data_IF_505234314992
#
_entry.id   IF_505234314992
#
_cell.length_a   1.000
_cell.length_b   1.000
_cell.length_c   1.000
_cell.angle_alpha   90.00
_cell.angle_beta   90.00
_cell.angle_gamma   90.00
#
_symmetry.space_group_name_H-M   'P 1'
#
loop_
_entity.id
_entity.type
_entity.pdbx_description
1 polymer ?
#
# COMPACT_ATOMS: atom_id res chain seq x y z
N UNK A 1 -14.54 4.58 -2.78
CA UNK A 1 -15.61 3.73 -2.09
C UNK A 1 -15.23 1.86 -2.05
N UNK A 2 -14.61 1.55 -0.77
CA UNK A 2 -14.30 0.41 -0.57
C UNK A 2 -15.26 -0.51 -0.96
N UNK A 3 -14.96 -1.17 -1.83
CA UNK A 3 -16.27 -2.39 -2.09
C UNK A 3 -16.72 -3.38 -1.47
N UNK A 4 -18.06 -3.77 -0.88
CA UNK A 4 -18.30 -4.90 -0.21
C UNK A 4 -17.50 -6.15 -0.55
N UNK A 5 -17.14 -6.79 -1.56
CA UNK A 5 -16.08 -7.79 -2.21
C UNK A 5 -14.84 -7.62 -1.84
N UNK A 6 -14.85 -6.38 -1.22
CA UNK A 6 -13.16 -6.35 -1.02
C UNK A 6 -13.25 -6.58 0.77
N UNK A 7 -14.38 -6.67 0.99
CA UNK A 7 -14.25 -6.91 2.72
C UNK A 7 -13.47 -8.35 3.06
N UNK A 8 -13.04 -8.81 2.47
CA UNK A 8 -11.95 -9.84 2.93
C UNK A 8 -10.61 -9.35 3.82
N UNK A 9 -10.50 -7.73 2.55
CA UNK A 9 -9.28 -7.22 2.97
C UNK A 9 -9.55 -6.17 4.43
N UNK A 10 -10.37 -6.32 5.23
CA UNK A 10 -10.99 -5.57 6.01
C UNK A 10 -10.46 -6.32 7.40
N UNK A 11 -10.26 -7.56 7.14
CA UNK A 11 -9.42 -8.05 8.42
C UNK A 11 -8.16 -8.56 8.07
N UNK A 12 -7.56 -8.21 7.80
CA UNK A 12 -5.93 -8.08 7.02
C UNK A 12 -5.40 -6.72 7.56
N UNK A 13 -4.36 -6.81 8.78
CA UNK A 13 -3.44 -5.66 8.89
C UNK A 13 -2.63 -4.87 8.15
N UNK A 14 -2.46 -5.75 6.35
CA UNK A 14 -1.83 -4.89 5.81
C UNK A 14 -2.50 -4.68 4.71
N UNK A 15 -4.07 -4.40 4.48
CA UNK A 15 -5.55 -4.41 3.83
C UNK A 15 -5.04 -3.93 2.08
N UNK A 16 -4.05 -2.65 2.36
CA UNK A 16 -4.12 -1.59 0.99
C UNK A 16 -3.84 -2.89 -0.53
N UNK A 17 -2.86 -3.47 -0.66
CA UNK A 17 -2.00 -4.32 -1.75
C UNK A 17 -3.62 -5.40 -2.16
N UNK A 18 -4.61 -5.43 -1.18
CA UNK A 18 -5.47 -7.00 -1.25
C UNK A 18 -7.03 -5.82 -2.22
N UNK A 19 -7.10 -4.51 -1.65
CA UNK A 19 -8.06 -4.02 -2.55
C UNK A 19 -7.65 -3.99 -3.91
N UNK A 20 -8.75 -4.12 -4.65
CA UNK A 20 -8.77 -3.27 -6.18
C UNK A 20 -7.57 -2.33 -6.49
N UNK A 21 -6.59 -2.30 -7.44
CA UNK A 21 -6.26 -0.99 -8.50
C UNK A 21 -7.20 0.89 -7.81
N UNK A 22 -8.21 0.50 -8.92
CA UNK A 22 -9.18 0.99 -8.88
C UNK A 22 -10.05 1.69 -7.42
N UNK A 23 -9.82 1.11 -6.12
CA UNK A 23 -9.98 1.51 -4.99
C UNK A 23 -8.91 2.18 -4.56
N UNK A 24 -8.33 1.61 -4.45
CA UNK A 24 -7.15 2.41 -4.19
C UNK A 24 -6.43 4.23 -4.43
N UNK A 25 -6.62 3.86 -5.83
CA UNK A 25 -6.71 4.67 -6.32
C UNK A 25 -7.58 5.82 -5.99
N UNK A 26 -8.99 5.53 -5.95
CA UNK A 26 -9.80 5.99 -4.74
C UNK A 26 -9.73 6.50 -4.08
N UNK A 27 -8.98 6.03 -2.90
CA UNK A 27 -8.75 6.08 -1.48
C UNK A 27 -7.80 7.43 -1.87
N UNK A 28 -6.55 6.46 -2.79
CA UNK A 28 -5.42 8.16 -2.90
C UNK A 28 -5.83 9.35 -2.84
N UNK A 29 -6.65 9.44 -3.57
CA UNK A 29 -7.61 10.82 -3.96
C UNK A 29 -8.03 11.07 -2.60
N UNK A 30 -8.95 10.79 -2.33
CA UNK A 30 -9.49 11.29 -0.53
C UNK A 30 -8.65 11.57 0.42
N UNK A 31 -7.13 10.63 0.70
CA UNK A 31 -6.18 10.98 1.21
C UNK A 31 -5.24 12.45 0.64
N UNK A 32 -5.25 12.37 -0.66
CA UNK A 32 -4.29 13.47 -1.04
C UNK A 32 -5.47 14.66 -1.15
N UNK A 33 -6.76 14.84 -0.86
CA UNK A 33 -7.53 15.87 -0.54
C UNK A 33 -7.71 16.22 0.97
N UNK A 34 -7.72 15.30 1.65
CA UNK A 34 -7.66 15.11 3.31
C UNK A 34 -6.07 15.65 3.16
N UNK A 35 -5.39 15.50 2.99
CA UNK A 35 -3.97 16.02 3.23
C UNK A 35 -3.53 17.36 2.98
N UNK A 36 -4.42 18.01 2.26
CA UNK A 36 -4.53 19.17 1.25
C UNK A 36 -4.73 20.12 2.63
N UNK A 37 -6.10 19.80 3.07
CA UNK A 37 -6.87 20.86 3.97
C UNK A 37 -7.23 20.52 5.17
N UNK A 38 -6.38 19.54 5.63
CA UNK A 38 -7.01 18.36 7.15
C UNK A 38 -5.63 18.28 7.66
N UNK A 39 -4.66 18.28 7.05
CA UNK A 39 -3.14 17.43 7.70
C UNK A 39 -1.72 18.71 7.31
N UNK A 40 -2.73 19.80 7.46
CA UNK A 40 -1.13 20.52 7.34
C UNK A 40 0.20 20.14 8.30
N UNK A 41 1.23 21.27 7.69
CA UNK A 41 2.15 20.45 8.94
C UNK A 41 1.63 21.26 10.56
N UNK A 42 1.57 21.96 10.65
CA UNK A 42 1.02 22.53 12.17
C UNK A 42 0.14 21.72 12.35
N UNK A 43 -0.80 21.47 11.84
CA UNK A 43 -1.98 20.27 12.57
C UNK A 43 -1.30 18.81 12.71
N UNK A 44 -0.64 18.68 12.04
CA UNK A 44 0.20 16.92 12.11
C UNK A 44 0.99 17.28 13.75
N UNK A 45 1.83 18.97 13.76
CA UNK A 45 2.90 18.17 14.99
C UNK A 45 1.89 18.46 16.18
N UNK A 46 1.08 19.00 16.16
CA UNK A 46 -0.47 18.98 17.21
C UNK A 46 -1.08 17.37 17.48
N UNK A 47 -1.00 16.97 16.33
CA UNK A 47 -1.56 15.38 16.38
C UNK A 47 -0.50 14.38 16.41
N UNK A 48 0.45 14.60 16.66
CA UNK A 48 2.02 13.71 15.96
C UNK A 48 1.56 12.38 16.98
N UNK A 49 0.72 12.21 18.06
CA UNK A 49 0.37 10.99 18.64
C UNK A 49 -0.70 10.22 18.33
N UNK A 50 -1.78 11.34 17.05
CA UNK A 50 -3.25 10.75 17.04
C UNK A 50 -2.77 9.49 16.50
N UNK A 51 -3.80 8.31 16.89
CA UNK A 51 -3.37 7.04 16.63
C UNK A 51 -4.15 7.20 15.02
N UNK A 52 -5.39 7.58 15.07
CA UNK A 52 -6.03 7.70 13.55
C UNK A 52 -4.93 8.11 12.26
N UNK A 53 -4.15 9.01 12.76
CA UNK A 53 -3.40 9.96 11.69
C UNK A 53 -1.96 8.90 11.46
N UNK A 54 -1.52 8.58 12.33
CA UNK A 54 -0.65 7.60 12.38
C UNK A 54 -0.65 6.40 11.54
N UNK A 55 -2.31 5.86 11.93
CA UNK A 55 -2.91 4.52 10.98
C UNK A 55 -2.89 4.85 9.28
N UNK A 56 -3.75 5.78 9.21
CA UNK A 56 -3.77 6.28 7.52
C UNK A 56 -2.24 6.49 7.09
N UNK A 57 -1.69 7.31 7.89
CA UNK A 57 -0.44 7.65 6.80
C UNK A 57 0.30 6.17 6.83
N UNK A 58 0.59 5.68 8.15
CA UNK A 58 1.17 3.99 7.62
C UNK A 58 0.92 3.22 6.55
N UNK A 59 -0.72 3.35 6.27
CA UNK A 59 -1.26 2.32 5.56
C UNK A 59 -1.30 2.81 4.18
N UNK A 60 -1.53 4.68 3.94
CA UNK A 60 -1.85 5.40 2.42
C UNK A 60 -0.20 6.01 2.55
N UNK A 61 0.57 6.03 3.18
CA UNK A 61 1.67 6.99 2.67
C UNK A 61 2.48 6.49 1.30
N UNK A 62 2.81 5.21 1.32
CA UNK A 62 3.34 4.73 0.23
C UNK A 62 2.95 4.30 -0.83
N UNK A 63 1.66 4.17 -1.15
CA UNK A 63 0.48 4.09 -2.20
C UNK A 63 0.59 5.55 -3.06
N UNK A 64 0.16 6.16 -1.64
CA UNK A 64 -0.64 7.69 -2.45
C UNK A 64 0.21 8.86 -2.57
N UNK A 65 2.12 8.65 -1.96
CA UNK A 65 2.92 9.41 -2.10
C UNK A 65 3.82 9.68 -2.96
N UNK A 66 4.76 10.33 -2.70
CA UNK A 66 5.99 10.16 -3.30
C UNK A 66 6.69 8.74 -4.33
N UNK A 67 5.77 7.69 -4.07
CA UNK A 67 5.97 6.55 -4.92
C UNK A 67 4.66 6.01 -5.20
N UNK A 68 3.91 7.12 -5.71
CA UNK A 68 2.74 6.49 -5.96
C UNK A 68 2.96 5.80 -7.68
N UNK A 69 3.58 6.38 -8.69
CA UNK A 69 3.78 6.14 -9.79
C UNK A 69 4.73 4.75 -9.66
N UNK A 70 5.41 4.41 -8.92
CA UNK A 70 5.98 3.17 -9.00
C UNK A 70 5.61 1.93 -8.30
N UNK A 71 4.37 2.40 -7.31
CA UNK A 71 3.81 1.45 -6.60
C UNK A 71 2.66 0.40 -7.55
N UNK A 72 2.28 1.67 -8.11
CA UNK A 72 0.96 1.48 -9.22
C UNK A 72 1.52 0.35 -10.64
N UNK A 73 2.60 0.51 -10.64
CA UNK A 73 3.30 0.12 -11.75
C UNK A 73 3.28 -1.41 -11.68
N UNK A 74 3.44 -1.78 -10.55
CA UNK A 74 3.38 -3.06 -10.36
C UNK A 74 2.51 -3.80 -9.04
N UNK A 75 1.61 -2.75 -9.06
CA UNK A 75 0.01 -3.11 -8.25
C UNK A 75 -0.79 -4.30 -8.92
N UNK A 76 -1.31 -4.57 -10.07
CA UNK A 76 -1.86 -5.53 -10.43
C UNK A 76 -0.83 -6.91 -10.20
N UNK A 77 -0.04 -6.73 -10.88
CA UNK A 77 0.69 -8.59 -10.58
C UNK A 77 1.01 -8.88 -8.86
N UNK A 78 1.04 -7.91 -8.03
CA UNK A 78 1.61 -7.73 -6.69
C UNK A 78 -0.12 -8.25 -5.99
N UNK A 79 -0.80 -7.32 -6.51
CA UNK A 79 -2.58 -7.96 -5.82
C UNK A 79 -2.96 -9.15 -6.70
N UNK A 80 -2.51 -9.59 -7.68
CA UNK A 80 -2.83 -11.13 -8.35
C UNK A 80 -1.80 -12.07 -7.74
N UNK A 81 -0.54 -11.90 -7.24
CA UNK A 81 0.52 -12.89 -6.34
C UNK A 81 -0.28 -13.21 -5.19
N UNK A 82 -0.96 -11.70 -4.54
CA UNK A 82 -1.64 -11.54 -3.35
C UNK A 82 -2.96 -12.84 -3.09
N UNK A 83 -3.66 -12.20 -4.24
CA UNK A 83 -4.70 -12.87 -4.35
C UNK A 83 -4.92 -14.21 -4.49
N UNK A 84 -3.57 -15.41 -5.54
CA UNK A 84 -3.56 -16.06 -5.78
C UNK A 84 -2.90 -17.27 -4.24
N UNK A 85 -2.66 -16.39 -3.75
CA UNK A 85 -1.79 -17.47 -2.10
C UNK A 85 -2.63 -17.08 -1.05
N UNK A 86 -4.28 -17.12 -0.84
CA UNK A 86 -4.51 -17.15 0.22
C UNK A 86 -4.35 -17.68 1.41
N UNK A 87 -3.66 -18.90 1.50
CA UNK A 87 -2.92 -19.42 2.50
C UNK A 87 -2.06 -18.83 2.97
N UNK A 88 -1.62 -17.86 2.56
CA UNK A 88 -0.78 -16.91 3.23
C UNK A 88 -1.02 -15.50 4.18
N UNK A 89 -2.43 -15.70 3.74
CA UNK A 89 -3.24 -14.50 4.62
C UNK A 89 -3.68 -14.70 6.29
N UNK A 90 -3.72 -16.11 6.30
CA UNK A 90 -3.45 -16.66 8.31
C UNK A 90 -2.33 -15.75 8.95
N UNK A 91 -1.09 -15.81 8.26
CA UNK A 91 -0.20 -14.83 8.80
C UNK A 91 -0.33 -13.16 9.12
N UNK A 92 -1.47 -12.37 8.67
CA UNK A 92 -1.99 -11.16 8.52
C UNK A 92 -3.95 -10.80 8.67
N UNK A 93 -3.85 -12.05 8.71
CA UNK A 93 -5.72 -12.83 9.30
C UNK A 93 -5.34 -12.21 10.85
N UNK A 94 -6.65 -11.50 11.39
CA UNK A 94 -6.50 -11.24 12.69
C UNK A 94 -5.96 -9.79 13.31
N UNK A 95 -7.07 -9.09 13.63
CA UNK A 95 -7.00 -7.45 13.97
C UNK A 95 -6.96 -7.35 15.59
N UNK A 96 -7.22 -8.48 16.42
CA UNK A 96 -7.44 -8.54 17.61
C UNK A 96 -5.80 -8.54 18.82
N UNK A 97 -4.98 -8.57 18.02
CA UNK A 97 -4.00 -8.49 18.39
C UNK A 97 -3.36 -6.63 18.38
N UNK A 98 -3.55 -6.04 19.38
CA UNK A 98 -3.94 -4.21 19.33
C UNK A 98 -3.08 -3.99 17.83
N UNK A 99 -3.37 -3.76 16.51
CA UNK A 99 -3.46 -3.00 15.87
C UNK A 99 -2.31 -1.45 15.69
N UNK A 100 -1.84 -1.17 17.07
CA UNK A 100 -0.97 -0.21 17.39
C UNK A 100 -0.19 -0.10 18.59
N UNK A 101 0.16 -1.67 18.69
CA UNK A 101 1.30 -1.54 19.70
C UNK A 101 3.23 -2.33 19.10
N UNK A 102 3.65 -3.01 19.99
CA UNK A 102 4.67 -3.31 19.39
C UNK A 102 4.16 -4.92 18.79
N UNK A 103 3.38 -5.29 18.69
CA UNK A 103 2.85 -6.46 17.92
C UNK A 103 2.54 -6.05 16.47
N UNK A 104 1.87 -5.35 16.06
CA UNK A 104 1.58 -4.72 14.60
C UNK A 104 2.78 -5.11 13.52
N UNK A 105 3.94 -6.05 13.95
CA UNK A 105 4.76 -6.11 12.72
C UNK A 105 5.15 -8.03 12.96
N UNK A 106 5.28 -8.44 14.03
CA UNK A 106 5.30 -9.37 14.65
C UNK A 106 5.11 -11.05 13.18
N UNK A 107 4.39 -10.82 12.80
CA UNK A 107 3.84 -11.87 11.93
C UNK A 107 3.79 -11.40 10.07
N UNK A 108 4.33 -10.44 10.15
CA UNK A 108 5.04 -9.78 9.19
C UNK A 108 5.76 -10.50 8.29
N UNK A 109 7.38 -10.93 9.09
CA UNK A 109 8.22 -11.85 8.60
C UNK A 109 7.95 -13.13 8.13
N UNK A 110 6.93 -13.77 8.71
CA UNK A 110 6.49 -15.05 8.15
C UNK A 110 5.21 -14.74 7.29
N UNK A 111 4.69 -13.73 7.28
CA UNK A 111 4.01 -13.76 5.75
C UNK A 111 4.64 -13.59 4.45
N UNK A 112 5.19 -12.54 4.45
CA UNK A 112 6.66 -12.24 3.08
C UNK A 112 7.26 -13.43 2.87
N UNK A 113 7.56 -14.35 4.02
CA UNK A 113 8.26 -15.70 3.94
C UNK A 113 7.16 -16.10 2.69
N UNK A 114 6.56 -16.19 3.26
CA UNK A 114 4.87 -17.10 2.83
C UNK A 114 4.73 -16.71 1.13
N UNK A 115 4.70 -15.67 0.93
CA UNK A 115 4.23 -14.79 -0.15
C UNK A 115 5.45 -14.87 -1.37
N UNK A 116 6.47 -14.50 -0.77
CA UNK A 116 7.75 -14.46 -1.58
C UNK A 116 7.57 -15.24 -2.93
N UNK A 117 7.51 -16.47 -2.53
CA UNK A 117 7.75 -17.48 -4.05
C UNK A 117 6.77 -16.90 -5.06
N UNK A 118 5.07 -16.39 -4.94
CA UNK A 118 3.92 -16.23 -5.85
C UNK A 118 4.69 -15.37 -5.60
N UNK A 119 4.98 -13.91 -5.42
CA UNK A 119 5.48 -12.49 -5.93
C UNK A 119 6.68 -12.94 -6.99
N UNK A 120 7.54 -13.33 -6.80
CA UNK A 120 8.44 -13.63 -7.39
C UNK A 120 8.80 -14.49 -8.87
N UNK A 121 7.28 -15.65 -8.68
CA UNK A 121 6.51 -16.21 -10.09
C UNK A 121 5.96 -14.82 -11.00
N UNK A 122 5.12 -14.05 -10.53
CA UNK A 122 4.29 -12.77 -10.86
C UNK A 122 4.75 -11.92 -11.09
N UNK A 123 5.96 -11.38 -10.56
CA UNK A 123 6.24 -10.16 -10.65
C UNK A 123 7.55 -9.83 -10.84
N UNK A 124 8.39 -11.23 -10.46
CA UNK A 124 9.54 -11.02 -11.25
C UNK A 124 10.33 -10.05 -9.58
N UNK A 125 11.80 -10.19 -10.01
CA UNK A 125 12.49 -9.39 -9.18
C UNK A 125 11.88 -7.82 -8.62
N UNK A 126 11.48 -6.97 -9.54
CA UNK A 126 10.77 -5.74 -9.42
C UNK A 126 10.08 -5.85 -8.00
N UNK A 127 8.76 -6.61 -8.18
CA UNK A 127 7.56 -6.86 -7.35
C UNK A 127 8.07 -7.23 -6.40
N UNK A 128 9.20 -8.10 -5.77
CA UNK A 128 9.94 -8.51 -4.62
C UNK A 128 10.53 -7.04 -3.90
N UNK A 129 11.21 -5.65 -4.69
CA UNK A 129 11.22 -4.49 -3.86
C UNK A 129 10.41 -4.01 -3.95
N UNK A 130 9.63 -3.66 -4.74
CA UNK A 130 8.40 -2.64 -4.09
C UNK A 130 7.34 -3.28 -2.88
N UNK A 131 7.35 -4.76 -2.70
CA UNK A 131 6.43 -5.32 -1.73
C UNK A 131 7.63 -5.21 -0.35
N UNK A 132 8.89 -5.27 -0.69
CA UNK A 132 9.59 -5.24 0.31
C UNK A 132 9.68 -3.47 0.97
N UNK A 133 9.80 -2.57 0.06
CA UNK A 133 9.94 -1.14 0.22
C UNK A 133 8.16 -0.72 0.66
N UNK A 134 6.84 -1.57 0.72
CA UNK A 134 5.56 -1.40 1.08
C UNK A 134 5.55 -1.50 2.37
N UNK A 135 6.05 -2.54 2.39
CA UNK A 135 6.28 -3.17 3.67
C UNK A 135 6.97 -2.24 4.97
N UNK A 136 8.28 -2.06 4.31
CA UNK A 136 9.28 -1.17 5.25
C UNK A 136 8.53 0.36 5.43
N UNK A 137 7.65 0.76 4.74
CA UNK A 137 7.26 1.91 4.52
C UNK A 137 5.76 1.71 5.53
N UNK A 138 5.60 0.66 6.06
CA UNK A 138 4.18 0.34 6.46
C UNK A 138 4.93 0.70 7.90
N UNK A 139 5.71 0.21 8.48
CA UNK A 139 6.36 0.42 9.80
C UNK A 139 7.22 -0.71 10.20
N UNK A 140 7.03 -1.77 9.08
CA UNK A 140 8.07 -3.29 10.26
C UNK A 140 9.16 -3.79 9.30
N UNK A 141 10.28 -4.36 10.15
CA UNK A 141 11.58 -4.76 9.41
C UNK A 141 11.16 -6.26 9.12
N UNK A 142 12.11 -6.31 8.40
CA UNK A 142 12.55 -7.76 7.39
C UNK A 142 13.83 -7.55 7.21
N UNK A 143 14.61 -8.69 6.56
CA UNK A 143 15.83 -8.97 6.72
C UNK A 143 16.49 -7.70 6.11
N UNK A 144 17.70 -7.42 6.55
CA UNK A 144 18.79 -6.48 6.43
C UNK A 144 19.25 -6.21 4.95
N UNK A 145 19.34 -7.31 4.26
CA UNK A 145 20.38 -7.21 3.24
C UNK A 145 19.22 -7.60 2.18
N UNK A 146 17.68 -7.78 2.74
CA UNK A 146 16.75 -8.05 1.29
C UNK A 146 16.34 -6.20 1.40
N UNK A 147 16.57 -5.51 2.54
CA UNK A 147 15.97 -4.31 2.60
C UNK A 147 16.66 -3.46 2.08
N UNK A 148 17.96 -3.77 2.11
CA UNK A 148 19.16 -2.76 1.33
C UNK A 148 19.20 -2.65 -0.30
N UNK A 149 19.34 -4.22 -0.76
CA UNK A 149 18.99 -4.25 -2.11
C UNK A 149 17.68 -3.91 -2.28
N UNK A 150 16.70 -3.24 -2.10
CA UNK A 150 15.29 -2.93 -2.36
C UNK A 150 15.78 -1.26 -2.47
N UNK A 151 16.37 -0.77 -0.75
CA UNK A 151 16.65 0.47 -1.30
C UNK A 151 17.37 0.69 -2.55
N UNK A 152 18.55 0.03 -2.95
CA UNK A 152 19.10 0.43 -4.28
C UNK A 152 18.46 0.50 -5.23
N UNK A 153 17.47 -0.47 -5.24
CA UNK A 153 16.62 -0.64 -6.52
C UNK A 153 15.80 0.74 -6.41
N UNK A 154 15.09 0.84 -5.31
CA UNK A 154 14.45 2.30 -5.24
C UNK A 154 15.03 3.72 -5.65
N UNK A 155 16.34 3.35 -5.54
CA UNK A 155 17.45 4.41 -6.08
C UNK A 155 17.28 4.95 -7.08
N UNK A 156 18.07 3.59 -7.64
CA UNK A 156 18.35 3.48 -9.18
C UNK A 156 16.77 4.16 -9.83
N UNK A 157 15.40 3.41 -9.59
CA UNK A 157 14.15 3.97 -10.26
C UNK A 157 13.75 5.40 -10.09
N UNK A 158 14.43 6.12 -9.14
CA UNK A 158 14.13 7.37 -8.86
C UNK A 158 15.71 8.14 -9.61
N UNK A 159 16.14 8.24 -10.27
CA UNK A 159 17.36 8.26 -11.22
C UNK A 159 16.95 9.30 -12.14
N UNK A 160 15.36 9.62 -12.48
CA UNK A 160 14.40 10.49 -13.17
C UNK A 160 14.12 11.20 -12.20
N UNK A 161 14.36 11.51 -11.10
CA UNK A 161 13.69 12.38 -10.43
C UNK A 161 12.39 12.07 -10.19
N UNK A 162 11.70 11.11 -10.73
CA UNK A 162 9.74 11.04 -10.50
C UNK A 162 9.65 10.55 -9.37
N UNK A 163 9.99 10.74 -8.30
CA UNK A 163 9.65 9.85 -7.19
C UNK A 163 9.66 11.03 -5.98
N UNK A 164 8.73 12.17 -6.51
CA UNK A 164 8.12 13.24 -5.86
C UNK A 164 6.93 13.47 -5.23
N UNK A 165 6.83 13.81 -4.21
CA UNK A 165 5.08 14.21 -3.87
C UNK A 165 4.20 15.19 -5.06
N UNK A 166 4.29 15.73 -5.66
CA UNK A 166 3.80 16.68 -6.77
C UNK A 166 3.80 15.16 -8.16
N UNK A 167 5.11 14.98 -8.51
CA UNK A 167 5.05 13.87 -9.43
C UNK A 167 3.74 12.48 -8.87
N UNK A 168 3.95 12.36 -8.11
CA UNK A 168 2.83 11.22 -6.95
C UNK A 168 1.36 11.46 -7.60
N UNK A 169 1.32 13.00 -7.02
CA UNK A 169 -0.20 13.50 -6.91
C UNK A 169 -0.77 13.80 -8.10
N UNK A 170 0.33 13.78 -8.95
CA UNK A 170 -0.19 14.30 -10.59
C UNK A 170 -0.40 13.00 -11.22
N UNK A 171 0.33 11.81 -10.98
CA UNK A 171 0.18 10.48 -11.42
C UNK A 171 -1.88 9.59 -10.61
N UNK A 172 -1.50 10.25 -9.32
CA UNK A 172 -3.31 9.80 -8.85
C UNK A 172 -4.41 10.29 -9.63
N UNK A 173 -4.28 11.97 -9.92
CA UNK A 173 -5.24 12.45 -10.66
C UNK A 173 -5.19 12.30 -12.10
N UNK A 174 -4.29 12.01 -12.52
CA UNK A 174 -4.27 11.94 -13.80
C UNK A 174 -4.91 9.90 -14.45
N UNK A 175 -4.68 8.90 -13.43
CA UNK A 175 -5.17 7.89 -13.46
C UNK A 175 -6.68 7.70 -12.58
N UNK A 176 -7.20 7.97 -12.15
CA UNK A 176 -8.83 9.06 -11.30
C UNK A 176 -9.90 8.76 -12.03
N UNK A 177 -9.65 9.36 -13.56
CA UNK A 177 -10.69 9.26 -14.54
C UNK A 177 -10.91 8.26 -15.40
N UNK A 178 -10.50 7.41 -14.80
CA UNK A 178 -10.45 5.90 -15.82
C UNK A 178 -10.88 4.77 -14.89
N UNK A 179 -10.53 5.15 -13.54
CA UNK A 179 -10.91 4.05 -12.16
C UNK A 179 -12.33 4.28 -12.21
N UNK A 180 -12.89 5.43 -11.53
CA UNK A 180 -14.44 5.94 -11.98
C UNK A 180 -15.32 5.14 -12.31
N UNK A 181 -14.96 5.13 -14.03
CA UNK A 181 -16.33 4.21 -14.57
C UNK A 181 -16.22 2.83 -13.95
N UNK A 182 -15.58 1.85 -13.49
CA UNK A 182 -15.08 0.88 -13.13
C UNK A 182 -15.45 0.73 -11.85
N UNK A 183 -15.75 1.76 -10.67
CA UNK A 183 -16.42 1.78 -9.41
C UNK A 183 -18.00 1.97 -9.42
N UNK A 184 -18.16 2.41 -10.60
CA UNK A 184 -20.24 2.80 -10.82
C UNK A 184 -20.39 1.98 -11.64
N UNK A 185 -19.99 1.56 -12.45
CA UNK A 185 -20.86 -0.14 -13.40
C UNK A 185 -20.73 -1.28 -12.30
N UNK A 186 -19.99 -1.38 -11.59
CA UNK A 186 -19.68 -2.43 -10.54
C UNK A 186 -21.01 -2.20 -9.39
N UNK A 187 -21.45 -1.09 -9.25
CA UNK A 187 -22.42 -0.74 -8.00
C UNK A 187 -23.28 -1.05 -9.12
N UNK A 188 -23.77 -1.16 -10.26
CA UNK A 188 -24.90 -1.22 -11.02
C UNK A 188 -25.20 -2.43 -11.40
N UNK A 189 -24.29 -3.20 -11.25
CA UNK A 189 -24.77 -4.77 -11.52
C UNK A 189 -24.88 -5.56 -10.46
N UNK A 190 -25.36 -5.33 -9.19
CA UNK A 190 -25.42 -5.89 -7.80
C UNK A 190 -27.21 -5.98 -7.97
#
# INVERSE_FOLDING_TARGET
>A
MIRVQEGHASNLMYPIPFYSRESVLFLCSAYLDSRSTCMTSEVLEKCKHNEMIIFIQSHMRYYCGNKAKLAFENFGCLHDALMSNQHCWRHIEDISSPTYGEGKCISIPTFFNCILPGVRSKCEKPGVHILVDAITSFGCALQKELVQQSVTYIAKMNNTGELTEEAGKTYIRNQLPSALPILDEERNGQ
#
